data_IF_883479753867
#
_entry.id   IF_883479753867
#
_cell.length_a   1.000
_cell.length_b   1.000
_cell.length_c   1.000
_cell.angle_alpha   90.00
_cell.angle_beta   90.00
_cell.angle_gamma   90.00
#
_symmetry.space_group_name_H-M   'P 1'
#
loop_
_entity.id
_entity.type
_entity.pdbx_description
1 polymer ?
#
# COMPACT_ATOMS: atom_id res chain seq x y z
N UNK A 1 -4.32 -7.26 2.97
CA UNK A 1 -3.70 -8.12 2.29
C UNK A 1 -3.00 -7.85 0.53
N UNK A 2 -3.89 -7.44 -0.20
CA UNK A 2 -3.30 -7.32 -1.42
C UNK A 2 -2.32 -6.02 -1.54
N UNK A 3 -1.75 -5.03 -0.72
CA UNK A 3 -0.72 -4.50 -0.77
C UNK A 3 0.60 -5.36 -0.27
N UNK A 4 0.28 -6.14 0.81
CA UNK A 4 1.74 -6.67 1.10
C UNK A 4 1.71 -7.74 0.12
N UNK A 5 0.79 -8.44 -0.33
CA UNK A 5 1.26 -9.56 -2.08
C UNK A 5 1.77 -8.71 -2.79
N UNK A 6 1.12 -7.37 -3.23
CA UNK A 6 2.11 -7.08 -4.16
C UNK A 6 3.56 -6.54 -3.76
N UNK A 7 3.95 -6.45 -2.73
CA UNK A 7 5.58 -5.38 -2.39
C UNK A 7 6.04 -7.08 -2.12
N UNK A 8 5.42 -8.30 -2.01
CA UNK A 8 6.31 -9.93 -2.00
C UNK A 8 6.77 -10.14 -2.93
N UNK A 9 5.84 -10.12 -4.44
CA UNK A 9 6.16 -10.24 -5.91
C UNK A 9 7.00 -9.07 -5.82
N UNK A 10 7.09 -7.66 -6.08
CA UNK A 10 7.62 -7.18 -6.50
C UNK A 10 9.45 -7.27 -6.15
N UNK A 11 9.03 -7.51 -4.71
CA UNK A 11 10.69 -7.70 -4.14
C UNK A 11 11.41 -8.68 -4.72
N UNK A 12 10.35 -10.03 -4.99
CA UNK A 12 11.18 -10.99 -5.59
C UNK A 12 11.41 -11.59 -7.06
N UNK A 13 10.40 -10.35 -7.65
CA UNK A 13 10.51 -10.25 -9.37
C UNK A 13 11.51 -9.01 -9.76
N UNK A 14 11.40 -7.94 -8.82
CA UNK A 14 11.61 -6.65 -9.48
C UNK A 14 12.95 -6.10 -8.53
N UNK A 15 13.00 -6.28 -7.44
CA UNK A 15 13.57 -6.18 -6.62
C UNK A 15 15.14 -6.61 -6.03
N UNK A 16 14.65 -8.24 -6.99
CA UNK A 16 15.65 -9.43 -6.68
C UNK A 16 16.18 -9.75 -4.97
N UNK A 17 14.88 -9.95 -4.36
CA UNK A 17 14.96 -10.19 -3.10
C UNK A 17 14.43 -11.75 -3.27
N UNK A 18 15.49 -12.54 -3.98
CA UNK A 18 14.81 -14.08 -3.25
C UNK A 18 14.59 -14.91 -2.28
N UNK A 19 13.17 -15.52 -2.37
CA UNK A 19 12.70 -15.68 -0.87
C UNK A 19 12.22 -14.52 -0.02
N UNK A 20 11.88 -13.49 -0.45
CA UNK A 20 11.33 -12.00 0.42
C UNK A 20 9.93 -13.06 0.65
N UNK A 21 9.21 -12.52 1.26
CA UNK A 21 8.01 -13.27 2.37
C UNK A 21 7.33 -12.36 3.28
N UNK A 22 6.32 -12.43 4.11
CA UNK A 22 5.62 -12.37 4.68
C UNK A 22 5.91 -12.92 6.25
N UNK A 23 6.70 -12.69 7.15
CA UNK A 23 6.14 -13.26 8.42
C UNK A 23 5.24 -13.92 9.26
N UNK A 24 4.56 -13.30 8.43
CA UNK A 24 3.08 -13.88 8.84
C UNK A 24 2.84 -15.38 8.44
N UNK A 25 3.36 -15.40 7.10
CA UNK A 25 2.97 -16.95 6.67
C UNK A 25 4.51 -17.87 6.67
N UNK A 26 5.45 -17.13 6.64
CA UNK A 26 6.96 -17.53 6.73
C UNK A 26 8.05 -16.62 6.97
N UNK A 27 7.95 -16.94 8.92
CA UNK A 27 8.74 -16.41 9.60
C UNK A 27 10.03 -16.64 9.90
N UNK A 28 11.16 -17.66 8.95
CA UNK A 28 12.36 -17.74 8.35
C UNK A 28 12.58 -17.16 7.03
N UNK A 29 11.77 -16.17 6.77
CA UNK A 29 12.30 -15.85 4.82
C UNK A 29 13.33 -14.95 5.76
N UNK A 30 14.37 -15.24 4.22
CA UNK A 30 15.84 -14.63 4.40
C UNK A 30 15.07 -13.06 4.16
N UNK A 31 14.02 -13.13 3.50
CA UNK A 31 13.68 -11.22 3.29
C UNK A 31 12.66 -11.32 3.84
N UNK A 32 12.45 -10.72 5.12
CA UNK A 32 11.14 -10.61 5.82
C UNK A 32 10.60 -9.01 5.04
N UNK A 33 10.19 -8.62 4.18
CA UNK A 33 9.78 -7.67 3.41
C UNK A 33 8.10 -6.78 4.03
N UNK A 34 7.42 -7.81 4.93
CA UNK A 34 6.21 -7.51 5.29
C UNK A 34 7.00 -8.53 6.75
N UNK A 35 6.41 -7.30 7.67
CA UNK A 35 6.98 -8.04 9.69
C UNK A 35 5.80 -7.31 10.12
N UNK A 36 5.64 -7.93 11.61
CA UNK A 36 5.04 -6.90 12.48
C UNK A 36 6.55 -6.56 13.28
N UNK A 37 6.18 -5.12 13.47
CA UNK A 37 7.34 -4.42 13.44
C UNK A 37 7.71 -4.37 14.94
N UNK A 38 8.91 -3.97 15.48
CA UNK A 38 9.87 -4.54 16.99
C UNK A 38 9.13 -3.35 18.06
N UNK A 39 8.36 -2.31 17.34
CA UNK A 39 8.18 -1.42 18.08
C UNK A 39 6.44 -1.69 18.71
N UNK A 40 6.08 -2.51 17.99
CA UNK A 40 4.78 -2.89 17.93
C UNK A 40 4.65 -4.53 18.89
N UNK A 41 5.86 -4.34 18.89
CA UNK A 41 5.34 -6.06 19.79
C UNK A 41 6.25 -5.70 21.28
N UNK A 42 6.50 -4.36 21.95
CA UNK A 42 6.33 -3.85 23.13
C UNK A 42 5.34 -3.91 23.92
N UNK A 43 4.45 -3.58 23.08
CA UNK A 43 3.21 -3.36 23.54
C UNK A 43 2.43 -4.10 24.26
N UNK A 44 2.67 -5.52 24.40
CA UNK A 44 2.37 -6.61 24.27
C UNK A 44 1.62 -7.36 25.51
N UNK A 45 0.59 -5.93 26.43
CA UNK A 45 -0.15 -6.83 27.31
C UNK A 45 -1.67 -6.93 26.93
N UNK A 46 -2.16 -6.39 25.92
CA UNK A 46 -3.58 -6.33 25.30
C UNK A 46 -3.77 -5.90 24.08
N UNK A 47 -3.33 -7.07 23.15
CA UNK A 47 -3.77 -7.05 21.74
C UNK A 47 -3.04 -5.49 21.06
N UNK A 48 -1.94 -5.64 21.28
CA UNK A 48 -0.86 -3.99 20.96
C UNK A 48 -0.63 -3.78 19.65
N UNK A 49 -0.45 -5.28 18.55
CA UNK A 49 0.30 -4.96 17.49
C UNK A 49 -1.14 -4.54 16.79
N UNK A 50 -2.19 -4.84 16.88
CA UNK A 50 -3.37 -4.18 16.01
C UNK A 50 -3.20 -3.04 15.58
N UNK A 51 -3.06 -2.44 14.34
CA UNK A 51 -3.95 -1.22 13.87
C UNK A 51 -5.04 -0.91 13.66
N UNK A 52 -5.40 -0.56 13.74
CA UNK A 52 -6.92 -0.25 13.89
C UNK A 52 -7.59 1.49 14.26
N UNK A 53 -8.85 1.29 13.46
CA UNK A 53 -9.31 2.75 13.49
C UNK A 53 -9.19 3.63 12.28
N UNK A 54 -9.86 4.92 12.26
CA UNK A 54 -9.02 5.95 10.98
C UNK A 54 -7.66 5.95 11.79
N UNK A 55 -7.07 6.39 10.35
CA UNK A 55 -5.63 6.65 10.71
C UNK A 55 -5.37 7.76 9.84
N UNK A 56 -4.31 8.87 10.04
CA UNK A 56 -3.68 9.87 8.62
C UNK A 56 -2.60 8.64 7.54
N UNK A 57 -2.62 9.15 5.98
CA UNK A 57 -2.07 8.79 5.65
C UNK A 57 -1.45 9.74 4.38
N UNK A 58 0.08 10.44 4.81
CA UNK A 58 0.49 11.28 4.29
C UNK A 58 0.80 10.76 2.48
N UNK A 59 0.07 11.71 1.75
CA UNK A 59 0.13 10.72 0.07
C UNK A 59 1.05 12.24 -0.53
N UNK A 60 2.10 11.05 -1.29
CA UNK A 60 3.00 12.27 -2.20
C UNK A 60 2.49 12.95 -3.52
N UNK A 61 2.52 14.21 -3.38
CA UNK A 61 2.33 15.67 -4.23
C UNK A 61 2.52 14.76 -5.71
N UNK A 62 1.43 15.04 -7.07
CA UNK A 62 1.77 14.09 -7.67
C UNK A 62 1.71 13.25 -8.27
N UNK A 63 1.75 11.85 -7.28
CA UNK A 63 1.11 10.81 -7.63
C UNK A 63 -0.11 10.28 -7.62
N UNK A 64 -0.67 9.18 -8.21
CA UNK A 64 -1.90 8.66 -8.71
C UNK A 64 -2.73 8.81 -7.92
N UNK A 65 -2.20 8.36 -6.13
CA UNK A 65 -2.77 9.03 -4.96
C UNK A 65 -3.19 9.82 -5.35
N UNK A 66 -2.57 11.30 -5.37
CA UNK A 66 -2.46 12.29 -4.74
C UNK A 66 -3.89 13.09 -6.13
N UNK A 67 -4.12 12.12 -7.49
CA UNK A 67 -4.58 12.71 -8.11
C UNK A 67 -6.26 11.86 -7.70
N UNK A 68 -6.35 11.16 -7.73
CA UNK A 68 -7.46 10.13 -6.82
C UNK A 68 -8.35 11.04 -5.97
N UNK A 69 -7.54 11.52 -4.76
CA UNK A 69 -8.06 12.00 -3.77
C UNK A 69 -8.45 13.62 -3.44
N UNK A 70 -7.27 14.31 -4.75
CA UNK A 70 -7.36 15.50 -4.47
C UNK A 70 -6.38 15.86 -3.42
N UNK A 71 -5.98 15.55 -2.31
CA UNK A 71 -5.34 15.94 -1.08
C UNK A 71 -3.85 14.82 -0.82
N UNK A 72 -3.55 15.96 -0.05
CA UNK A 72 -1.62 15.28 0.79
C UNK A 72 -1.83 14.53 1.80
N UNK A 73 -2.90 14.58 2.60
CA UNK A 73 -3.48 14.27 4.06
C UNK A 73 -4.80 13.58 3.82
N UNK A 74 -4.67 12.41 4.09
CA UNK A 74 -6.08 11.46 4.17
C UNK A 74 -6.11 10.74 5.46
N UNK A 75 -7.57 10.25 6.02
CA UNK A 75 -7.19 9.69 6.71
C UNK A 75 -8.30 8.54 6.48
N UNK A 76 -7.88 7.09 6.78
CA UNK A 76 -8.49 6.20 6.14
C UNK A 76 -8.73 5.00 7.32
N UNK A 77 -9.18 3.85 6.87
CA UNK A 77 -9.64 2.54 8.16
C UNK A 77 -8.83 1.71 8.14
N UNK A 78 -8.12 1.45 9.33
CA UNK A 78 -6.77 0.32 9.21
C UNK A 78 -8.23 -0.76 10.09
N UNK A 79 -7.26 -1.93 9.75
CA UNK A 79 -7.50 -3.31 10.29
C UNK A 79 -6.37 -4.51 10.27
N UNK A 80 -5.63 -4.42 10.28
CA UNK A 80 -4.11 -4.84 10.65
C UNK A 80 -3.32 -5.30 11.31
N UNK A 81 -2.24 -5.95 11.42
CA UNK A 81 -0.95 -5.94 12.29
C UNK A 81 0.63 -5.90 11.59
N UNK A 82 0.62 -6.87 10.61
CA UNK A 82 1.86 -6.16 9.44
C UNK A 82 2.15 -5.37 8.90
N UNK A 83 3.23 -4.75 8.64
CA UNK A 83 3.75 -3.81 7.75
C UNK A 83 4.96 -4.04 6.80
N UNK A 84 4.85 -3.32 5.96
CA UNK A 84 6.04 -3.55 5.21
C UNK A 84 6.99 -2.66 5.95
N UNK A 85 8.29 -3.42 6.04
CA UNK A 85 8.92 -3.72 6.77
C UNK A 85 10.25 -2.70 6.16
N UNK A 86 10.22 -1.38 6.98
CA UNK A 86 11.04 -0.32 6.56
C UNK A 86 12.36 -0.43 5.92
N UNK A 87 13.02 -0.77 6.77
CA UNK A 87 14.03 -1.50 6.13
C UNK A 87 14.54 -1.66 4.71
N UNK A 88 13.07 -2.25 4.39
CA UNK A 88 13.59 -2.65 2.43
C UNK A 88 12.65 -1.76 1.94
N UNK A 89 12.15 -0.09 2.33
CA UNK A 89 11.61 0.64 1.62
C UNK A 89 13.12 1.63 0.51
N UNK A 90 13.88 1.65 0.51
CA UNK A 90 14.90 1.96 0.23
C UNK A 90 15.46 1.27 -1.36
N UNK A 91 15.75 0.11 -0.76
CA UNK A 91 15.72 -1.16 -2.03
C UNK A 91 14.82 -0.83 -2.80
N UNK A 92 12.92 -1.28 -1.82
CA UNK A 92 11.71 -1.53 -3.42
C UNK A 92 11.81 -0.54 -3.77
N UNK A 93 12.06 1.26 -3.38
CA UNK A 93 11.98 2.35 -4.19
C UNK A 93 13.30 2.73 -4.91
N UNK A 94 14.08 2.14 -4.80
CA UNK A 94 15.46 1.92 -5.88
C UNK A 94 15.21 0.95 -7.15
N UNK A 95 14.63 -0.13 -6.84
CA UNK A 95 14.14 -0.78 -7.84
C UNK A 95 12.83 -0.48 -8.79
N UNK A 96 12.07 0.96 -8.34
CA UNK A 96 11.20 1.86 -9.15
C UNK A 96 9.81 1.31 -8.09
N UNK A 97 9.65 0.62 -7.47
CA UNK A 97 8.35 1.23 -6.84
C UNK A 97 8.18 2.35 -5.85
N UNK A 98 7.18 2.37 -6.36
CA UNK A 98 6.69 3.64 -5.54
C UNK A 98 5.62 3.84 -4.40
N UNK A 99 6.48 4.30 -3.14
CA UNK A 99 5.69 4.31 -1.67
C UNK A 99 4.91 5.74 -1.93
N UNK A 100 3.57 5.70 -2.29
CA UNK A 100 2.76 6.88 -2.87
C UNK A 100 2.47 7.59 -1.54
N UNK A 101 2.05 6.84 -0.35
CA UNK A 101 1.08 6.66 0.80
C UNK A 101 2.10 6.66 2.03
N UNK A 102 2.58 7.81 3.17
CA UNK A 102 3.30 7.02 3.70
C UNK A 102 2.05 7.40 4.91
N UNK A 103 2.45 6.98 6.46
CA UNK A 103 2.35 7.33 7.79
C UNK A 103 3.06 8.56 7.58
N UNK A 104 2.50 9.91 9.04
CA UNK A 104 3.06 11.23 9.18
C UNK A 104 4.15 11.31 9.40
N UNK A 105 4.72 10.35 10.16
CA UNK A 105 5.73 9.62 10.62
C UNK A 105 6.95 9.20 9.07
N UNK A 106 6.86 9.01 8.25
CA UNK A 106 7.09 8.51 7.03
C UNK A 106 7.72 7.10 7.54
N UNK A 107 7.29 6.20 8.70
CA UNK A 107 7.87 5.28 8.80
C UNK A 107 7.09 4.22 7.90
N UNK A 108 6.18 4.23 8.41
CA UNK A 108 4.83 3.03 7.62
C UNK A 108 4.40 2.90 5.96
N UNK A 109 4.40 2.23 4.95
CA UNK A 109 3.88 2.56 4.10
C UNK A 109 2.68 1.59 3.89
N UNK A 110 1.44 3.22 3.69
CA UNK A 110 -0.08 2.85 3.62
C UNK A 110 -0.29 2.74 1.68
N UNK A 111 0.40 2.62 0.93
CA UNK A 111 -0.12 3.12 -0.22
C UNK A 111 1.75 2.98 -1.01
N UNK A 112 1.10 2.13 -2.19
CA UNK A 112 2.27 1.66 -3.31
C UNK A 112 1.65 1.50 -4.66
N UNK A 113 2.32 2.36 -5.37
CA UNK A 113 1.84 2.29 -7.00
C UNK A 113 3.79 2.23 -7.95
N UNK A 114 2.94 1.53 -8.77
CA UNK A 114 3.96 1.26 -10.24
C UNK A 114 3.77 2.32 -11.13
N UNK A 115 5.21 3.26 -11.22
CA UNK A 115 4.79 4.65 -12.33
C UNK A 115 4.64 4.33 -13.81
N UNK A 116 5.11 2.80 -14.07
CA UNK A 116 5.02 2.28 -15.63
C UNK A 116 3.42 1.76 -16.20
N UNK A 117 2.80 1.89 -14.77
CA UNK A 117 1.28 1.03 -15.13
C UNK A 117 0.15 1.81 -15.59
N UNK A 118 -0.73 1.81 -16.60
CA UNK A 118 -1.56 2.50 -16.33
C UNK A 118 -2.83 2.76 -15.04
N UNK A 119 -2.59 1.32 -14.44
CA UNK A 119 -3.43 1.89 -13.38
C UNK A 119 -3.20 0.51 -12.39
N UNK A 120 -1.57 1.22 -11.40
CA UNK A 120 -1.54 0.46 -10.10
C UNK A 120 -1.75 1.16 -8.89
N UNK A 121 -2.29 0.37 -8.11
CA UNK A 121 -2.78 1.19 -6.57
C UNK A 121 -3.09 0.29 -5.98
N UNK A 122 -2.20 -0.24 -4.68
CA UNK A 122 -2.50 -0.98 -3.28
C UNK A 122 -2.35 -0.30 -2.02
N UNK A 123 -3.23 -0.61 -1.30
CA UNK A 123 -3.15 0.16 0.06
C UNK A 123 -3.12 -0.63 1.17
N UNK A 124 -2.93 0.21 2.26
CA UNK A 124 -3.64 -0.78 3.45
C UNK A 124 -4.62 -0.96 4.27
N UNK A 125 -4.94 0.08 4.05
CA UNK A 125 -6.32 0.55 4.56
C UNK A 125 -7.68 -0.28 3.75
N UNK A 126 -8.38 0.13 4.28
CA UNK A 126 -9.92 -0.81 3.98
C UNK A 126 -10.89 0.39 3.14
N UNK A 127 -10.60 1.01 1.99
CA UNK A 127 -11.60 1.65 1.16
C UNK A 127 -13.14 1.36 1.14
N UNK A 128 -13.90 0.34 1.34
CA UNK A 128 -14.34 -0.04 1.44
C UNK A 128 -15.43 0.30 2.63
N UNK A 129 -15.22 0.85 3.44
CA UNK A 129 -15.46 1.72 4.68
C UNK A 129 -16.37 2.83 5.09
N UNK A 130 -15.10 3.66 3.55
CA UNK A 130 -15.27 5.09 3.64
C UNK A 130 -16.25 5.38 2.63
N UNK A 131 -16.70 4.29 1.67
CA UNK A 131 -17.37 4.55 0.04
C UNK A 131 -18.86 4.54 0.80
N UNK A 132 -19.92 5.20 -0.25
CA UNK A 132 -20.71 5.54 0.16
C UNK A 132 -21.31 5.71 -1.77
N UNK A 133 -22.68 4.50 -1.40
CA UNK A 133 -23.75 4.89 -2.63
C UNK A 133 -23.56 6.21 -3.50
N UNK A 134 -23.90 7.63 -2.49
CA UNK A 134 -23.68 8.54 -3.82
C UNK A 134 -22.31 9.69 -3.50
N UNK A 135 -21.42 8.82 -3.10
CA UNK A 135 -19.93 9.13 -3.04
C UNK A 135 -19.02 7.64 -3.20
N UNK A 136 -18.73 7.17 -4.39
CA UNK A 136 -18.22 6.24 -4.33
C UNK A 136 -16.21 6.81 -3.63
N UNK A 137 -16.11 5.77 -3.05
CA UNK A 137 -14.12 5.49 -2.80
C UNK A 137 -13.37 6.24 -3.63
N UNK A 138 -12.81 7.23 -3.81
CA UNK A 138 -11.64 7.65 -4.90
C UNK A 138 -11.00 6.62 -5.66
N UNK A 139 -10.09 5.18 -4.72
CA UNK A 139 -9.79 4.10 -5.44
C UNK A 139 -10.91 3.07 -6.52
N UNK A 140 -11.81 3.02 -5.43
CA UNK A 140 -12.82 2.26 -6.25
C UNK A 140 -13.34 3.04 -7.57
N UNK A 141 -13.79 4.21 -7.96
CA UNK A 141 -14.22 5.33 -8.97
C UNK A 141 -12.66 4.90 -9.84
N UNK A 142 -11.90 5.60 -9.36
CA UNK A 142 -10.38 5.43 -9.94
C UNK A 142 -9.95 4.39 -10.79
N UNK A 143 -10.74 3.43 -10.16
CA UNK A 143 -10.15 1.92 -10.70
C UNK A 143 -11.36 1.12 -12.31
N UNK A 144 -12.24 1.91 -12.16
CA UNK A 144 -13.80 2.03 -13.25
C UNK A 144 -12.91 2.68 -14.17
N UNK A 145 -13.23 4.14 -13.90
CA UNK A 145 -12.50 5.21 -14.67
C UNK A 145 -11.14 4.71 -15.59
N UNK A 146 -10.17 4.10 -15.25
CA UNK A 146 -9.13 3.69 -15.73
C UNK A 146 -9.31 2.56 -16.89
N UNK A 147 -10.29 1.31 -16.25
CA UNK A 147 -11.01 0.52 -17.09
C UNK A 147 -11.78 1.07 -18.29
N UNK A 148 -12.27 2.03 -18.56
CA UNK A 148 -13.16 3.04 -19.39
C UNK A 148 -11.84 3.10 -20.41
N UNK A 149 -11.26 4.40 -19.90
CA UNK A 149 -10.01 4.93 -20.86
C UNK A 149 -9.20 3.68 -21.43
N UNK A 150 -8.98 2.40 -20.71
CA UNK A 150 -8.10 1.12 -21.50
C UNK A 150 -9.24 0.93 -22.60
N UNK A 151 -10.19 0.74 -22.82
CA UNK A 151 -11.18 0.67 -23.60
C UNK A 151 -11.38 1.17 -24.50
N UNK A 152 -11.72 2.54 -24.33
CA UNK A 152 -11.61 3.75 -25.54
C UNK A 152 -10.25 3.64 -26.20
N UNK A 153 -9.11 3.01 -25.38
CA UNK A 153 -8.15 3.73 -26.07
C UNK A 153 -7.78 2.52 -27.05
N UNK A 154 -8.31 1.28 -26.55
CA UNK A 154 -8.14 0.02 -27.73
C UNK A 154 -9.39 -0.06 -29.37
N UNK A 155 -10.48 0.70 -28.54
CA UNK A 155 -11.45 0.95 -29.52
C UNK A 155 -10.77 1.95 -30.54
N UNK A 156 -9.84 3.09 -30.57
CA UNK A 156 -9.02 4.16 -30.97
C UNK A 156 -7.74 3.89 -32.20
N UNK A 157 -7.52 2.72 -31.38
CA UNK A 157 -6.06 1.58 -32.26
C UNK A 157 -6.17 0.75 -33.21
#
# INVERSE_FOLDING_TARGET
LGLQTAVIEFARNVAKLEGAHSTEFNEKAPHPVVAILKEQRSVDKKGGTMRLGTQPCAIEAGSLAHQLYGETLILERHRHRYEVNPKYHRQLIGAGLKISGLSPDGRLAEMVELPNHPFFIASQFHPEFKSRPTRAHPLFRGLIEAGLKQQEAKETA
#
